data_IF_621140474736
#
_entry.id   IF_621140474736
#
_cell.length_a   1.000
_cell.length_b   1.000
_cell.length_c   1.000
_cell.angle_alpha   90.00
_cell.angle_beta   90.00
_cell.angle_gamma   90.00
#
_symmetry.space_group_name_H-M   'P 1'
#
loop_
_entity.id
_entity.type
_entity.pdbx_description
1 polymer ?
#
# COMPACT_ATOMS: atom_id res chain seq x y z
N UNK A 1 -2.94 -25.97 -29.78
CA UNK A 1 -2.48 -24.20 -28.78
C UNK A 1 -3.48 -24.17 -27.86
N UNK A 2 -2.68 -24.18 -26.65
CA UNK A 2 -3.39 -24.03 -25.79
C UNK A 2 -4.39 -23.04 -25.37
N UNK A 3 -5.63 -23.09 -25.16
CA UNK A 3 -6.70 -22.02 -24.98
C UNK A 3 -6.37 -20.77 -23.90
N UNK A 4 -6.71 -19.64 -24.37
CA UNK A 4 -6.49 -18.24 -23.17
C UNK A 4 -6.80 -18.90 -21.74
N UNK A 5 -6.87 -18.86 -20.43
CA UNK A 5 -7.44 -19.14 -19.91
C UNK A 5 -8.21 -17.81 -19.50
N UNK A 6 -9.41 -18.32 -19.58
CA UNK A 6 -10.50 -17.18 -18.84
C UNK A 6 -10.16 -16.87 -17.97
N UNK A 7 -10.06 -15.59 -17.28
CA UNK A 7 -10.27 -15.28 -16.46
C UNK A 7 -11.56 -14.78 -15.48
N UNK A 8 -11.65 -15.94 -14.82
CA UNK A 8 -13.10 -16.27 -14.21
C UNK A 8 -12.91 -15.76 -12.61
N UNK A 9 -13.36 -14.11 -12.97
CA UNK A 9 -12.82 -13.37 -12.04
C UNK A 9 -14.83 -13.57 -11.81
N UNK A 10 -15.33 -13.66 -10.72
CA UNK A 10 -17.10 -13.49 -10.44
C UNK A 10 -17.43 -11.94 -10.70
N UNK A 11 -18.50 -11.79 -11.12
CA UNK A 11 -18.90 -10.58 -11.47
C UNK A 11 -19.33 -9.61 -10.25
N UNK A 12 -19.47 -9.90 -9.56
CA UNK A 12 -19.60 -9.59 -7.72
C UNK A 12 -18.68 -10.20 -6.86
N UNK A 13 -17.07 -9.24 -6.02
CA UNK A 13 -16.64 -9.63 -5.33
C UNK A 13 -16.98 -10.08 -4.15
N UNK A 14 -16.38 -11.28 -3.29
CA UNK A 14 -16.74 -11.80 -2.10
C UNK A 14 -15.84 -11.05 -1.34
N UNK A 15 -15.04 -10.38 -1.30
CA UNK A 15 -14.14 -9.12 -0.07
C UNK A 15 -13.57 -8.53 -1.01
N UNK A 16 -13.12 -7.16 -0.39
CA UNK A 16 -12.77 -6.44 -0.94
C UNK A 16 -11.22 -6.19 0.06
N UNK A 17 -10.03 -5.80 -1.05
CA UNK A 17 -9.12 -5.60 -0.14
C UNK A 17 -8.10 -4.37 -0.42
N UNK A 18 -8.10 -3.36 0.33
CA UNK A 18 -7.92 -1.82 -0.19
C UNK A 18 -5.73 -1.84 0.38
N UNK A 19 -4.83 -1.20 -1.16
CA UNK A 19 -4.18 -0.43 -0.44
C UNK A 19 -4.43 0.22 0.48
N UNK A 20 -3.31 1.14 1.35
CA UNK A 20 -3.61 2.39 2.31
C UNK A 20 -2.87 3.54 1.72
N UNK A 21 -1.52 3.48 1.21
CA UNK A 21 -1.08 4.62 0.90
C UNK A 21 -1.06 5.02 -0.88
N UNK A 22 -1.70 6.53 -0.77
CA UNK A 22 -1.83 7.01 -2.07
C UNK A 22 -2.91 6.08 -2.46
N UNK A 23 -4.06 5.09 -2.26
CA UNK A 23 -4.97 4.32 -2.30
C UNK A 23 -6.28 4.86 -1.26
N UNK A 24 -6.12 4.38 0.21
CA UNK A 24 -7.06 4.72 1.06
C UNK A 24 -6.85 6.52 1.02
N UNK A 25 -5.44 6.73 1.87
CA UNK A 25 -5.08 8.04 2.49
C UNK A 25 -3.85 8.83 1.01
N UNK A 26 -4.25 9.88 0.77
CA UNK A 26 -3.21 10.92 0.13
C UNK A 26 -1.66 10.91 1.55
N UNK A 27 -1.05 10.23 1.57
CA UNK A 27 0.14 10.01 2.53
C UNK A 27 1.02 10.30 1.70
N UNK A 28 1.37 10.35 -0.04
CA UNK A 28 2.48 10.83 -0.46
C UNK A 28 3.19 11.55 -0.58
N UNK A 29 2.43 12.80 -0.13
CA UNK A 29 3.28 13.82 -0.14
C UNK A 29 3.90 13.96 1.35
N UNK A 30 3.48 13.34 2.23
CA UNK A 30 4.13 13.35 3.48
C UNK A 30 4.98 12.69 3.95
N UNK A 31 4.88 11.64 3.39
CA UNK A 31 6.08 10.78 3.24
C UNK A 31 7.55 11.41 2.62
N UNK A 32 7.06 11.68 1.22
CA UNK A 32 8.12 12.67 0.74
C UNK A 32 8.80 13.70 1.52
N UNK A 33 7.73 14.51 2.32
CA UNK A 33 8.10 15.37 3.38
C UNK A 33 9.30 14.32 4.61
N UNK A 34 9.08 13.86 5.19
CA UNK A 34 10.27 12.76 5.80
C UNK A 34 11.06 12.02 5.24
N UNK A 35 10.86 11.57 4.33
CA UNK A 35 12.65 11.02 3.41
C UNK A 35 13.16 12.64 2.70
N UNK A 36 12.51 13.79 3.02
CA UNK A 36 13.33 15.14 2.71
C UNK A 36 14.35 15.29 3.72
N UNK A 37 13.80 15.74 4.59
CA UNK A 37 14.57 14.99 6.40
C UNK A 37 15.25 14.14 6.77
N UNK A 38 15.23 12.92 6.48
CA UNK A 38 16.03 11.87 6.14
C UNK A 38 17.61 11.93 5.39
N UNK A 39 17.12 12.32 4.53
CA UNK A 39 18.31 12.11 3.18
C UNK A 39 19.33 13.67 3.39
N UNK A 40 18.15 14.55 4.03
CA UNK A 40 19.67 15.83 4.52
C UNK A 40 20.22 15.34 5.88
N UNK A 41 19.79 14.70 6.42
CA UNK A 41 20.12 14.26 7.73
C UNK A 41 21.91 13.12 7.77
N UNK A 42 21.33 12.23 6.38
CA UNK A 42 22.27 11.01 6.23
C UNK A 42 23.02 11.22 5.20
N UNK A 43 23.39 12.19 4.33
CA UNK A 43 23.82 12.89 3.16
C UNK A 43 23.53 11.96 1.85
N UNK A 44 22.16 11.38 1.30
CA UNK A 44 22.22 10.94 0.57
C UNK A 44 21.59 11.81 -0.44
N UNK A 45 21.12 11.23 -1.95
CA UNK A 45 20.37 11.80 -2.89
C UNK A 45 18.86 10.93 -2.85
N UNK A 46 17.60 11.55 -3.03
CA UNK A 46 16.51 10.54 -3.14
C UNK A 46 15.38 12.03 -3.96
N UNK A 47 16.03 12.05 -5.28
CA UNK A 47 15.04 12.83 -6.27
C UNK A 47 13.53 12.24 -6.15
N UNK A 48 12.45 13.31 -6.47
CA UNK A 48 10.99 13.43 -6.09
C UNK A 48 10.38 12.43 -6.82
N UNK A 49 11.23 12.54 -8.44
CA UNK A 49 10.65 11.24 -9.40
C UNK A 49 11.07 9.84 -8.95
N UNK A 50 12.35 10.04 -8.53
CA UNK A 50 12.30 8.36 -8.28
C UNK A 50 11.77 7.92 -6.61
N UNK A 51 11.06 8.81 -6.05
CA UNK A 51 10.48 8.59 -4.66
C UNK A 51 9.36 7.65 -4.99
N UNK A 52 8.24 8.41 -5.99
CA UNK A 52 7.28 8.08 -6.25
C UNK A 52 7.42 6.79 -7.25
N UNK A 53 8.29 6.59 -8.15
CA UNK A 53 8.97 5.47 -8.91
C UNK A 53 9.21 4.18 -7.95
N UNK A 54 9.16 4.59 -6.83
CA UNK A 54 9.57 3.39 -5.37
C UNK A 54 8.17 3.46 -4.55
N UNK A 55 6.80 4.01 -4.83
CA UNK A 55 5.87 3.76 -4.18
C UNK A 55 5.29 2.07 -4.02
N UNK A 56 5.55 1.69 -2.82
CA UNK A 56 4.97 0.70 -2.37
C UNK A 56 6.01 -0.53 -1.74
N UNK A 57 7.32 0.46 -1.89
CA UNK A 57 8.41 -0.52 -1.55
C UNK A 57 8.85 0.08 -0.18
N UNK A 58 9.17 -0.77 0.92
CA UNK A 58 9.06 -0.65 2.43
C UNK A 58 10.17 0.01 2.20
N UNK A 59 10.14 1.18 3.65
CA UNK A 59 11.42 2.56 3.71
C UNK A 59 12.63 1.66 3.75
N UNK A 60 12.66 -0.09 4.67
CA UNK A 60 13.96 -0.49 4.74
C UNK A 60 14.68 -0.56 3.76
N UNK A 61 13.68 -1.08 2.49
CA UNK A 61 14.88 -1.67 1.55
C UNK A 61 14.91 -0.88 0.05
N UNK A 62 14.27 0.81 0.41
CA UNK A 62 14.58 1.96 0.23
C UNK A 62 15.99 2.70 0.41
N UNK A 63 16.15 2.37 1.69
CA UNK A 63 17.58 2.83 2.13
C UNK A 63 18.28 2.12 1.64
N UNK A 64 18.24 0.35 1.48
CA UNK A 64 19.22 -0.61 0.73
C UNK A 64 19.56 -0.48 -0.74
N UNK A 65 18.41 0.17 -1.43
CA UNK A 65 18.55 0.25 -2.93
C UNK A 65 19.30 1.91 -2.83
N UNK A 66 19.00 2.76 -2.52
CA UNK A 66 19.98 4.12 -2.32
C UNK A 66 21.53 4.11 -1.96
N UNK A 67 21.78 2.74 -1.02
CA UNK A 67 23.17 2.85 -0.01
C UNK A 67 23.58 1.78 -1.34
N UNK A 68 23.51 1.10 -2.28
CA UNK A 68 23.55 0.52 -2.78
C UNK A 68 24.31 1.24 -4.34
N UNK A 69 23.09 2.41 -4.84
CA UNK A 69 23.06 3.31 -5.49
C UNK A 69 24.54 4.55 -5.45
N UNK A 70 24.52 4.75 -3.99
CA UNK A 70 25.84 5.53 -3.83
C UNK A 70 26.51 5.78 -3.07
N UNK A 71 27.22 4.24 -3.14
CA UNK A 71 28.11 3.79 -2.31
C UNK A 71 27.84 4.15 -0.61
N UNK A 72 27.20 4.09 0.28
CA UNK A 72 26.96 4.65 1.69
C UNK A 72 26.82 3.17 2.79
N UNK A 73 27.17 3.35 3.15
CA UNK A 73 27.16 2.08 4.14
C UNK A 73 26.00 2.93 5.23
N UNK A 74 25.29 2.20 5.89
CA UNK A 74 23.83 2.44 6.73
C UNK A 74 23.47 1.69 7.00
N UNK A 75 22.79 1.27 8.29
CA UNK A 75 22.26 0.65 8.98
C UNK A 75 20.42 0.86 7.73
N UNK A 76 20.18 0.08 7.20
CA UNK A 76 18.59 0.07 6.86
C UNK A 76 17.63 0.20 7.80
N UNK A 77 18.07 -0.37 8.91
CA UNK A 77 17.10 -0.38 9.27
C UNK A 77 16.60 0.65 10.16
N UNK A 78 17.87 1.07 10.98
CA UNK A 78 17.64 2.63 11.65
C UNK A 78 17.10 3.15 11.48
N UNK A 79 17.65 3.52 9.54
CA UNK A 79 17.50 4.70 8.91
C UNK A 79 15.58 5.24 8.68
N UNK A 80 15.27 3.47 8.73
CA UNK A 80 13.98 3.30 8.09
C UNK A 80 13.29 3.51 9.33
N UNK A 81 13.81 3.41 10.45
CA UNK A 81 13.06 3.65 11.68
C UNK A 81 12.78 4.74 12.18
N UNK A 82 13.54 5.59 12.06
CA UNK A 82 13.41 7.32 11.70
C UNK A 82 12.74 8.07 11.12
N UNK A 83 13.02 7.04 9.44
CA UNK A 83 11.95 7.64 8.78
C UNK A 83 10.66 7.48 8.93
N UNK A 84 10.38 6.45 9.92
CA UNK A 84 8.80 6.42 10.01
C UNK A 84 8.60 7.19 11.32
N UNK A 85 9.26 7.51 12.08
CA UNK A 85 9.35 8.35 13.36
C UNK A 85 8.95 10.08 13.20
N UNK A 86 9.99 10.65 11.68
CA UNK A 86 9.48 11.40 11.20
C UNK A 86 8.41 11.79 10.50
N UNK A 87 7.58 10.66 9.68
CA UNK A 87 6.60 10.52 9.38
C UNK A 87 5.21 10.30 10.29
N UNK A 88 5.59 9.82 11.37
CA UNK A 88 4.12 9.75 12.59
C UNK A 88 3.66 11.28 12.73
N UNK A 89 4.22 12.28 12.86
CA UNK A 89 3.84 13.98 13.62
C UNK A 89 2.64 14.22 12.26
N UNK A 90 3.48 14.32 10.79
CA UNK A 90 2.71 14.68 10.47
C UNK A 90 0.77 13.38 9.44
N UNK A 91 0.83 12.50 10.04
CA UNK A 91 -0.10 12.01 9.48
C UNK A 91 -1.41 12.75 9.87
N UNK A 92 -1.32 13.96 10.95
CA UNK A 92 -2.41 14.42 11.27
C UNK A 92 -2.65 15.51 10.23
N UNK A 93 -1.78 15.39 9.01
CA UNK A 93 -2.18 16.16 8.10
C UNK A 93 -2.92 15.35 6.61
N UNK A 94 -3.08 14.25 6.58
CA UNK A 94 -2.96 12.97 5.43
C UNK A 94 -5.06 13.54 5.18
N UNK A 95 -4.73 13.59 4.31
CA UNK A 95 -6.27 13.85 3.93
C UNK A 95 -6.86 12.49 3.54
N UNK A 96 -8.42 11.85 3.22
CA UNK A 96 -8.93 10.92 2.47
C UNK A 96 -8.77 11.02 1.17
N UNK A 97 -8.68 9.50 0.00
CA UNK A 97 -9.05 9.56 -0.84
C UNK A 97 -10.69 8.75 -0.82
N UNK A 98 -11.29 10.09 -1.14
CA UNK A 98 -12.64 9.87 -0.47
C UNK A 98 -13.88 8.95 -1.82
N UNK A 99 -13.25 8.93 -2.82
CA UNK A 99 -13.60 7.95 -4.01
C UNK A 99 -13.60 6.83 -3.94
N UNK A 100 -12.45 6.28 -3.04
CA UNK A 100 -11.75 4.87 -2.64
C UNK A 100 -12.84 4.63 -1.52
N UNK A 101 -12.74 5.40 -0.49
CA UNK A 101 -12.99 5.03 0.67
C UNK A 101 -14.80 5.19 0.36
N UNK A 102 -15.73 5.65 -0.34
CA UNK A 102 -16.64 5.33 -0.48
C UNK A 102 -16.93 4.26 -1.04
N UNK A 103 -16.07 3.57 -1.99
CA UNK A 103 -16.60 2.43 -2.08
C UNK A 103 -16.81 1.02 -0.71
N UNK A 104 -15.25 1.65 -0.27
CA UNK A 104 -15.25 0.87 0.81
C UNK A 104 -16.44 0.77 2.08
N UNK A 105 -17.31 2.36 2.49
CA UNK A 105 -18.42 2.36 3.19
C UNK A 105 -19.52 1.90 2.52
N UNK A 106 -19.50 1.64 1.20
CA UNK A 106 -20.62 1.36 0.66
C UNK A 106 -20.77 -0.39 0.50
N UNK A 107 -19.66 -1.06 1.08
CA UNK A 107 -19.59 -2.58 0.98
C UNK A 107 -19.41 -2.99 2.42
N UNK A 108 -19.33 -2.18 3.30
CA UNK A 108 -18.89 -2.12 4.48
C UNK A 108 -20.50 -3.05 5.64
N UNK A 109 -20.72 -4.39 6.33
CA UNK A 109 -21.17 -5.07 6.19
C UNK A 109 -22.19 -6.15 5.70
N UNK A 110 -21.57 -5.90 4.41
CA UNK A 110 -21.97 -6.42 2.77
C UNK A 110 -21.31 -7.30 2.28
N UNK A 111 -19.62 -7.59 2.58
CA UNK A 111 -18.85 -8.41 2.28
C UNK A 111 -17.70 -7.88 3.11
N UNK A 112 -16.55 -8.82 3.75
CA UNK A 112 -15.49 -8.28 4.36
C UNK A 112 -14.52 -7.75 3.72
N UNK A 113 -13.74 -6.59 4.10
CA UNK A 113 -13.13 -5.75 3.90
C UNK A 113 -11.48 -6.00 4.70
N UNK A 114 -10.65 -5.98 3.75
CA UNK A 114 -9.11 -5.55 4.29
C UNK A 114 -8.59 -4.65 3.83
N UNK A 115 -6.93 -4.43 4.76
CA UNK A 115 -6.14 -3.16 4.33
C UNK A 115 -4.43 -4.03 3.87
N UNK A 116 -4.20 -4.04 2.80
CA UNK A 116 -2.50 -4.76 2.38
C UNK A 116 -1.55 -3.59 2.55
N UNK A 117 -0.97 -2.93 3.30
CA UNK A 117 -0.05 -1.90 3.01
C UNK A 117 1.63 -2.39 3.63
N UNK A 118 2.45 -1.44 2.58
CA UNK A 118 3.40 -1.77 2.37
C UNK A 118 4.19 -0.94 3.73
N UNK A 119 3.55 -0.26 4.18
CA UNK A 119 3.84 0.38 5.52
C UNK A 119 3.94 -0.56 6.50
N UNK A 120 4.09 0.05 7.90
CA UNK A 120 4.50 -0.51 9.57
C UNK A 120 3.15 -0.77 9.77
N UNK A 121 2.61 -1.71 10.64
CA UNK A 121 1.70 -1.39 11.25
C UNK A 121 0.71 -0.44 12.17
N UNK A 122 1.93 0.09 12.72
CA UNK A 122 2.14 1.39 13.69
C UNK A 122 1.31 2.77 12.91
N UNK A 123 2.05 2.71 11.71
CA UNK A 123 1.98 4.01 10.89
C UNK A 123 0.58 3.83 9.90
N UNK A 124 -0.06 2.59 9.37
CA UNK A 124 -1.10 2.08 8.78
C UNK A 124 -2.14 2.33 9.71
N UNK A 125 -2.12 1.81 11.10
CA UNK A 125 -2.85 2.21 11.62
C UNK A 125 -3.46 3.82 12.07
N UNK A 126 -2.71 3.96 12.55
CA UNK A 126 -2.68 5.63 12.96
C UNK A 126 -2.92 6.56 11.76
N UNK A 127 -2.82 6.09 10.58
CA UNK A 127 -3.48 6.26 9.03
C UNK A 127 -4.89 6.27 9.24
N UNK A 128 -5.50 5.32 9.20
CA UNK A 128 -6.68 4.39 8.99
C UNK A 128 -7.51 5.17 10.62
N UNK A 129 -6.92 5.02 11.61
CA UNK A 129 -7.29 6.55 12.51
C UNK A 129 -7.94 7.47 12.73
N UNK A 130 -6.96 8.30 12.22
CA UNK A 130 -6.67 9.72 11.27
C UNK A 130 -8.09 10.24 10.55
N UNK A 131 -8.18 8.96 9.51
CA UNK A 131 -9.13 9.60 8.86
C UNK A 131 -10.62 9.10 9.29
N UNK A 132 -10.74 8.16 10.07
CA UNK A 132 -11.77 7.64 11.01
C UNK A 132 -12.83 5.92 10.42
N UNK A 133 -11.59 5.24 9.94
CA UNK A 133 -12.66 4.07 8.74
C UNK A 133 -11.12 3.21 9.40
N UNK A 134 -11.05 2.92 10.16
CA UNK A 134 -10.17 1.94 10.60
C UNK A 134 -10.93 0.46 10.95
N UNK A 135 -12.41 0.81 11.71
CA UNK A 135 -13.49 -0.08 11.89
C UNK A 135 -14.08 -0.61 10.75
N UNK A 136 -13.79 0.31 9.21
CA UNK A 136 -14.67 -0.64 8.40
C UNK A 136 -13.70 -1.86 7.48
N UNK A 137 -12.57 -2.16 8.12
CA UNK A 137 -11.68 -3.40 7.63
C UNK A 137 -12.17 -4.14 9.07
N UNK A 138 -12.31 -5.50 8.71
CA UNK A 138 -12.06 -6.98 9.50
C UNK A 138 -10.76 -7.48 9.39
N UNK A 139 -9.26 -6.98 8.83
CA UNK A 139 -7.91 -7.28 8.38
C UNK A 139 -7.32 -6.05 8.25
N UNK A 140 -6.40 -6.15 8.85
CA UNK A 140 -5.13 -4.99 8.38
C UNK A 140 -4.04 -5.96 8.28
N UNK A 141 -3.29 -6.12 7.17
CA UNK A 141 -1.74 -6.70 6.93
C UNK A 141 -1.24 -5.67 6.21
N UNK A 142 0.11 -6.18 6.92
CA UNK A 142 1.67 -4.76 6.48
C UNK A 142 2.59 -5.46 6.40
N UNK A 143 3.74 -5.04 5.87
CA UNK A 143 5.14 -5.64 5.25
C UNK A 143 5.47 -6.21 6.62
N UNK A 144 4.70 -6.22 7.56
CA UNK A 144 5.61 -6.95 9.31
C UNK A 144 4.93 -8.25 9.44
N UNK A 145 3.71 -8.43 8.73
CA UNK A 145 3.05 -9.92 8.16
C UNK A 145 3.22 -10.98 7.20
N UNK A 146 4.60 -10.66 6.41
CA UNK A 146 4.81 -11.24 5.24
C UNK A 146 6.66 -11.57 4.72
N UNK A 147 6.64 -12.34 4.22
CA UNK A 147 7.92 -12.40 4.18
C UNK A 147 8.31 -12.16 2.79
N UNK A 148 7.54 -11.44 1.91
CA UNK A 148 8.08 -10.49 0.62
C UNK A 148 7.03 -9.31 0.40
N UNK A 149 7.78 -8.83 0.15
CA UNK A 149 6.95 -7.45 0.21
C UNK A 149 6.71 -7.18 -1.45
N UNK A 150 5.82 -6.50 -2.33
CA UNK A 150 5.09 -6.15 -3.17
C UNK A 150 6.17 -5.72 -4.41
N UNK A 151 6.60 -6.94 -5.55
CA UNK A 151 5.37 -7.18 -6.35
C UNK A 151 5.26 -8.79 -6.08
N UNK A 152 5.51 -8.70 -4.81
CA UNK A 152 5.33 -10.65 -4.43
C UNK A 152 3.78 -10.77 -3.88
N UNK A 153 2.87 -11.70 -4.46
CA UNK A 153 1.56 -11.62 -3.74
C UNK A 153 1.32 -11.32 -2.34
N UNK A 154 1.86 -11.75 -1.42
CA UNK A 154 2.39 -12.46 -0.38
C UNK A 154 1.24 -11.92 0.94
N UNK A 155 1.03 -9.99 0.43
CA UNK A 155 0.17 -9.46 1.42
C UNK A 155 -1.14 -9.80 0.95
N UNK A 156 -1.61 -9.59 -0.13
CA UNK A 156 -2.61 -9.38 -0.66
C UNK A 156 -3.60 -11.26 -0.25
N UNK A 157 -2.83 -12.02 -0.70
CA UNK A 157 -3.04 -13.37 -0.23
C UNK A 157 -2.70 -13.61 1.60
N UNK A 158 -2.40 -12.92 2.03
CA UNK A 158 -2.16 -12.68 3.26
C UNK A 158 -4.04 -11.85 4.05
N UNK A 159 -3.86 -11.24 3.35
CA UNK A 159 -5.56 -10.45 3.45
C UNK A 159 -6.53 -11.48 3.28
N UNK A 160 -6.47 -11.88 1.79
CA UNK A 160 -7.79 -12.35 1.54
C UNK A 160 -7.73 -13.67 2.31
N UNK A 161 -6.44 -14.76 2.93
CA UNK A 161 -6.66 -16.03 4.16
C UNK A 161 -7.29 -15.53 5.35
N UNK A 162 -6.75 -13.93 6.12
CA UNK A 162 -7.96 -13.45 6.76
C UNK A 162 -9.04 -13.26 7.03
N UNK A 163 -9.32 -12.50 6.06
CA UNK A 163 -11.10 -12.19 5.87
C UNK A 163 -12.08 -13.69 5.17
N UNK A 164 -11.33 -15.11 5.15
CA UNK A 164 -11.90 -16.12 5.15
C UNK A 164 -12.30 -16.15 3.31
N UNK A 165 -11.73 -15.82 2.27
CA UNK A 165 -12.14 -15.57 1.09
C UNK A 165 -11.10 -16.06 0.14
N UNK A 166 -11.74 -16.39 -0.89
CA UNK A 166 -10.65 -17.16 -1.97
C UNK A 166 -10.28 -16.26 -2.82
N UNK A 167 -8.88 -15.85 -3.18
CA UNK A 167 -8.14 -15.07 -3.92
C UNK A 167 -8.97 -14.37 -5.27
N UNK A 168 -8.97 -15.40 -5.73
CA UNK A 168 -9.97 -15.16 -6.99
C UNK A 168 -11.64 -14.70 -6.88
N UNK A 169 -11.78 -14.58 -5.92
CA UNK A 169 -13.30 -13.66 -5.06
C UNK A 169 -13.21 -12.76 -4.86
N UNK A 170 -11.69 -12.36 -4.87
CA UNK A 170 -11.26 -10.89 -4.60
C UNK A 170 -10.99 -9.65 -5.68
N UNK A 171 -11.66 -9.15 -5.01
CA UNK A 171 -10.65 -7.39 -5.39
C UNK A 171 -10.29 -6.54 -4.95
N UNK A 172 -9.11 -5.96 -5.58
CA UNK A 172 -7.71 -4.98 -5.06
C UNK A 172 -7.82 -4.09 -5.62
N UNK A 173 -7.38 -2.85 -4.97
CA UNK A 173 -7.54 -1.33 -5.09
C UNK A 173 -6.12 -0.94 -4.51
N UNK A 174 -5.49 -0.58 -5.77
CA UNK A 174 -4.12 0.22 -5.62
C UNK A 174 -3.64 1.08 -6.81
N UNK A 175 -2.68 2.15 -6.31
CA UNK A 175 -2.41 2.87 -7.12
C UNK A 175 -0.67 2.77 -7.81
N UNK A 176 -0.32 1.65 -7.18
CA UNK A 176 1.38 1.78 -8.01
C UNK A 176 1.32 0.23 -9.11
N UNK A 177 2.41 0.06 -9.51
CA UNK A 177 2.91 -0.60 -10.43
C UNK A 177 2.81 -1.82 -9.89
N UNK A 178 4.06 -1.58 -8.72
CA UNK A 178 4.19 -2.75 -8.35
C UNK A 178 3.01 -3.72 -7.43
N UNK A 179 2.21 -2.86 -6.55
CA UNK A 179 0.97 -3.14 -6.24
C UNK A 179 0.36 -3.93 -6.81
N UNK A 180 -0.05 -3.35 -8.14
CA UNK A 180 -0.89 -4.28 -9.36
C UNK A 180 -0.38 -5.09 -10.09
N UNK A 181 0.79 -5.28 -10.09
CA UNK A 181 1.63 -7.10 -10.39
C UNK A 181 1.25 -8.12 -8.86
N UNK A 182 1.23 -7.24 -7.85
CA UNK A 182 1.18 -8.49 -6.58
C UNK A 182 -0.19 -8.79 -6.77
N UNK A 183 -1.25 -7.74 -6.77
CA UNK A 183 -2.73 -8.10 -6.66
C UNK A 183 -2.97 -9.08 -8.04
N UNK A 184 -2.47 -8.97 -9.37
CA UNK A 184 -2.91 -10.05 -10.37
C UNK A 184 -1.52 -11.56 -9.97
N UNK A 185 -0.53 -11.52 -9.66
CA UNK A 185 0.15 -12.56 -9.25
C UNK A 185 -0.63 -13.33 -8.38
N UNK A 186 -1.76 -12.53 -7.06
CA UNK A 186 -2.57 -13.37 -6.22
C UNK A 186 -3.27 -14.06 -6.69
N UNK A 187 -3.71 -13.73 -8.07
CA UNK A 187 -4.72 -13.99 -8.96
C UNK A 187 -6.24 -13.17 -8.40
N UNK A 188 -5.86 -11.92 -8.32
CA UNK A 188 -7.13 -11.45 -7.69
C UNK A 188 -7.41 -10.39 -8.80
N UNK A 189 -8.77 -9.74 -9.14
CA UNK A 189 -9.07 -8.23 -10.05
C UNK A 189 -8.72 -7.39 -9.34
N UNK A 190 -7.40 -6.67 -10.12
CA UNK A 190 -7.04 -5.61 -10.01
C UNK A 190 -7.44 -4.51 -10.40
N UNK A 191 -8.10 -3.15 -9.33
CA UNK A 191 -8.42 -1.81 -9.97
C UNK A 191 -7.13 -0.89 -9.33
N UNK A 192 -6.58 -0.36 -10.64
CA UNK A 192 -5.78 0.79 -10.67
C UNK A 192 -7.27 2.01 -10.37
N UNK A 193 -6.88 2.42 -8.94
CA UNK A 193 -7.53 3.66 -8.17
C UNK A 193 -6.73 5.14 -8.67
N UNK A 194 -5.66 5.05 -9.81
CA UNK A 194 -5.18 6.15 -10.68
C UNK A 194 -6.96 6.67 -11.52
N UNK A 195 -7.18 5.77 -12.27
CA UNK A 195 -8.45 6.02 -12.94
C UNK A 195 -9.22 6.07 -12.56
N UNK A 196 -9.91 5.98 -11.21
CA UNK A 196 -10.52 6.95 -10.25
C UNK A 196 -10.46 8.49 -10.10
N UNK A 197 -9.54 8.49 -9.36
CA UNK A 197 -8.54 9.81 -9.08
C UNK A 197 -8.84 10.61 -10.32
N UNK A 198 -8.51 10.34 -11.08
CA UNK A 198 -7.84 11.30 -12.61
C UNK A 198 -9.43 11.44 -13.11
N UNK A 199 -10.16 10.58 -13.09
CA UNK A 199 -11.76 10.82 -14.37
C UNK A 199 -12.53 12.01 -13.80
N UNK A 200 -11.95 12.86 -12.77
CA UNK A 200 -12.64 14.38 -12.38
C UNK A 200 -12.23 15.73 -13.11
N UNK A 201 -12.06 15.44 -14.13
CA UNK A 201 -11.91 16.96 -15.02
C UNK A 201 -12.98 17.30 -15.79
#
# INVERSE_FOLDING_TARGET
MPQPKRNNHSPHPQGLIFDCDGTLADTMPWHWRAWQAIAARYGFEFPRDKFYALGGVPSRDIVKLLCAEQGLTLNSLAVAREKEAAYLPLIAQVEPINVVIGIARENFGRIPLAVASAGTRRTTEQVLDRLGIRDLFQAIVTNEDVAHAKPAPDIFLEAARRLGVPPQSCRAYEDTDLGLRAIRAAGMEAVDVRQLIGGRG
#
